data_IF_270139405619
#
_entry.id   IF_270139405619
#
_cell.length_a   1.000
_cell.length_b   1.000
_cell.length_c   1.000
_cell.angle_alpha   90.00
_cell.angle_beta   90.00
_cell.angle_gamma   90.00
#
_symmetry.space_group_name_H-M   'P 1'
#
loop_
_entity.id
_entity.type
_entity.pdbx_description
1 polymer ?
#
# COMPACT_ATOMS: atom_id res chain seq x y z
N UNK A 1 -31.18 43.97 28.72
CA UNK A 1 -29.30 43.02 29.16
C UNK A 1 -29.56 42.08 27.85
N UNK A 2 -30.39 42.23 27.16
CA UNK A 2 -30.81 41.20 25.89
C UNK A 2 -29.73 41.24 24.61
N UNK A 3 -29.31 42.37 24.88
CA UNK A 3 -27.66 42.37 23.44
C UNK A 3 -26.61 41.83 23.57
N UNK A 4 -26.04 41.94 25.48
CA UNK A 4 -25.20 41.26 25.64
C UNK A 4 -24.90 39.61 25.62
N UNK A 5 -25.93 38.88 25.85
CA UNK A 5 -26.09 37.70 25.58
C UNK A 5 -26.12 37.10 24.18
N UNK A 6 -26.51 37.59 23.23
CA UNK A 6 -26.40 37.34 21.73
C UNK A 6 -24.99 37.95 20.82
N UNK A 7 -24.06 38.38 21.44
CA UNK A 7 -22.73 38.67 21.02
C UNK A 7 -21.75 37.96 21.65
N UNK A 8 -21.81 36.47 21.38
CA UNK A 8 -21.00 35.68 21.95
C UNK A 8 -19.70 35.36 20.65
N UNK A 9 -19.00 34.91 21.38
CA UNK A 9 -17.67 34.79 20.65
C UNK A 9 -17.84 33.11 19.72
N UNK A 10 -18.98 32.21 20.23
CA UNK A 10 -19.52 31.55 19.38
C UNK A 10 -20.30 32.15 18.08
N UNK A 11 -20.91 32.68 18.36
CA UNK A 11 -22.16 33.34 17.33
C UNK A 11 -20.85 34.15 16.67
N UNK A 12 -20.11 34.82 16.56
CA UNK A 12 -19.32 35.97 15.84
C UNK A 12 -18.37 34.50 15.10
N UNK A 13 -18.05 33.98 15.54
CA UNK A 13 -17.44 32.73 14.62
C UNK A 13 -18.47 31.98 13.69
N UNK A 14 -19.49 31.75 14.43
CA UNK A 14 -20.17 31.38 13.02
C UNK A 14 -20.91 32.08 11.69
N UNK A 15 -20.64 33.47 12.57
CA UNK A 15 -20.77 34.17 11.35
C UNK A 15 -19.72 34.43 10.40
N UNK A 16 -18.81 34.52 10.73
CA UNK A 16 -17.76 33.97 9.87
C UNK A 16 -17.57 32.60 9.49
N UNK A 17 -17.83 31.51 9.65
CA UNK A 17 -17.81 30.48 9.00
C UNK A 17 -18.87 30.37 8.15
N UNK A 18 -20.34 30.91 8.49
CA UNK A 18 -21.05 30.90 7.35
C UNK A 18 -21.27 32.18 6.43
N UNK A 19 -20.12 33.36 6.71
CA UNK A 19 -19.47 34.16 5.25
C UNK A 19 -18.61 33.58 4.55
N UNK A 20 -17.84 32.45 4.94
CA UNK A 20 -16.55 31.64 4.55
C UNK A 20 -15.73 32.64 4.55
N UNK A 21 -15.63 33.85 5.57
CA UNK A 21 -14.39 34.54 6.05
C UNK A 21 -13.42 33.38 6.76
N UNK A 22 -13.77 32.95 7.89
CA UNK A 22 -12.63 31.68 8.22
C UNK A 22 -12.83 30.26 8.35
N UNK A 23 -12.66 29.40 7.50
CA UNK A 23 -11.10 29.49 6.76
C UNK A 23 -11.69 30.09 5.39
N UNK A 24 -10.60 31.28 5.00
CA UNK A 24 -10.99 31.84 4.21
C UNK A 24 -11.07 31.54 3.27
N UNK A 25 -12.43 31.66 2.23
CA UNK A 25 -13.01 31.10 0.99
C UNK A 25 -12.79 32.55 -0.44
N UNK A 26 -12.05 32.59 -1.39
CA UNK A 26 -12.16 33.65 -2.15
C UNK A 26 -13.35 33.11 -2.86
N UNK A 27 -13.42 32.09 -3.18
CA UNK A 27 -14.19 31.40 -4.30
C UNK A 27 -15.77 31.66 -4.12
N UNK A 28 -16.52 31.90 -2.49
CA UNK A 28 -17.48 32.19 -2.10
C UNK A 28 -17.98 33.74 -2.97
N UNK A 29 -17.18 34.41 -2.92
CA UNK A 29 -17.06 35.28 -3.20
C UNK A 29 -17.79 35.64 -4.70
N UNK A 30 -16.16 35.25 -5.69
CA UNK A 30 -16.50 35.21 -6.96
C UNK A 30 -17.58 34.06 -7.43
N UNK A 31 -18.24 33.27 -6.84
CA UNK A 31 -19.72 32.08 -7.00
C UNK A 31 -20.69 32.84 -6.98
N UNK A 32 -20.99 34.18 -5.74
CA UNK A 32 -22.16 34.77 -5.75
C UNK A 32 -23.27 35.56 -7.05
N UNK A 33 -24.31 34.80 -6.41
CA UNK A 33 -25.37 34.94 -7.62
C UNK A 33 -25.67 36.73 -7.50
N UNK A 34 -24.60 37.55 -7.14
CA UNK A 34 -24.99 39.21 -6.95
C UNK A 34 -23.88 39.58 -8.09
N UNK A 35 -22.99 38.43 -8.27
CA UNK A 35 -21.96 39.01 -9.69
C UNK A 35 -22.86 38.98 -10.91
N UNK A 36 -22.82 39.72 -11.34
CA UNK A 36 -22.96 39.79 -12.87
C UNK A 36 -21.91 38.91 -13.50
N UNK A 37 -22.17 37.42 -13.88
CA UNK A 37 -21.40 36.51 -15.04
C UNK A 37 -21.33 37.14 -15.76
N UNK A 38 -20.23 38.15 -16.08
CA UNK A 38 -19.94 38.42 -16.93
C UNK A 38 -20.43 37.53 -18.63
N UNK A 39 -20.98 37.93 -19.47
CA UNK A 39 -21.85 37.31 -20.79
C UNK A 39 -20.66 36.42 -20.97
N UNK A 40 -20.69 35.09 -21.62
CA UNK A 40 -19.59 34.02 -22.28
C UNK A 40 -19.00 34.46 -23.35
N UNK A 41 -17.57 34.73 -22.66
CA UNK A 41 -16.78 35.29 -24.17
C UNK A 41 -16.83 34.55 -25.18
N UNK A 42 -16.77 35.03 -26.26
CA UNK A 42 -17.48 34.75 -27.66
C UNK A 42 -16.47 33.76 -27.83
N UNK A 43 -15.66 33.85 -27.42
CA UNK A 43 -14.20 32.30 -27.61
C UNK A 43 -15.05 30.87 -27.06
N UNK A 44 -16.17 31.20 -25.46
CA UNK A 44 -16.31 29.80 -25.24
C UNK A 44 -17.48 29.05 -26.38
N UNK A 45 -18.38 29.86 -27.30
CA UNK A 45 -19.21 29.13 -28.19
C UNK A 45 -18.40 28.32 -29.33
N UNK A 46 -17.12 28.59 -29.07
CA UNK A 46 -16.53 27.39 -30.02
C UNK A 46 -15.70 26.30 -29.28
N UNK A 47 -15.75 26.33 -27.93
CA UNK A 47 -15.28 25.25 -27.22
C UNK A 47 -16.41 23.72 -27.47
N UNK A 48 -15.13 22.66 -27.69
CA UNK A 48 -16.19 21.66 -27.46
C UNK A 48 -16.95 21.22 -26.25
N UNK A 49 -17.97 21.09 -26.25
CA UNK A 49 -18.77 21.18 -25.30
C UNK A 49 -18.71 19.53 -24.84
N UNK A 50 -18.23 19.83 -22.96
CA UNK A 50 -18.12 19.12 -22.25
C UNK A 50 -19.02 18.36 -21.45
N UNK A 51 -19.73 19.00 -21.30
CA UNK A 51 -21.94 19.11 -20.54
C UNK A 51 -22.73 19.22 -21.27
N UNK A 52 -23.80 18.59 -21.51
CA UNK A 52 -24.93 18.55 -22.01
C UNK A 52 -25.23 20.14 -21.29
N UNK A 53 -25.38 20.83 -20.69
CA UNK A 53 -25.71 22.37 -20.33
C UNK A 53 -25.01 23.11 -21.53
N UNK A 54 -23.55 22.78 -21.85
CA UNK A 54 -23.19 24.18 -22.81
C UNK A 54 -23.96 23.96 -24.04
N UNK A 55 -24.37 23.05 -24.90
CA UNK A 55 -25.52 22.59 -25.83
C UNK A 55 -26.36 23.14 -25.33
N UNK A 56 -27.32 23.08 -24.32
CA UNK A 56 -28.50 23.61 -23.93
C UNK A 56 -27.98 25.24 -24.42
N UNK A 57 -27.05 25.69 -23.61
CA UNK A 57 -27.07 27.15 -23.09
C UNK A 57 -26.54 27.92 -24.73
N UNK A 58 -25.89 27.33 -25.40
CA UNK A 58 -25.73 27.66 -26.67
C UNK A 58 -27.02 27.47 -27.77
N UNK A 59 -27.87 26.42 -27.49
CA UNK A 59 -28.97 26.18 -28.30
C UNK A 59 -29.94 27.35 -27.93
N UNK A 60 -30.14 27.44 -26.57
CA UNK A 60 -31.12 28.96 -25.98
C UNK A 60 -30.68 30.09 -26.63
N UNK A 61 -29.38 29.84 -26.70
CA UNK A 61 -28.77 31.61 -27.15
C UNK A 61 -29.14 31.86 -28.76
N UNK A 62 -28.74 30.49 -29.69
CA UNK A 62 -28.89 30.49 -31.20
C UNK A 62 -30.74 30.56 -31.09
N UNK A 63 -31.58 29.77 -30.24
CA UNK A 63 -33.16 30.18 -30.35
C UNK A 63 -33.38 31.31 -30.05
N UNK A 64 -32.78 32.51 -29.46
CA UNK A 64 -33.33 33.98 -29.02
C UNK A 64 -32.75 34.47 -29.89
N UNK A 65 -31.12 34.54 -30.82
CA UNK A 65 -31.02 34.60 -32.00
C UNK A 65 -31.79 34.56 -33.16
N UNK A 66 -32.58 33.58 -33.57
CA UNK A 66 -33.48 33.26 -34.04
C UNK A 66 -33.06 32.74 -35.35
N UNK A 67 -31.84 32.59 -35.24
CA UNK A 67 -30.55 31.61 -35.98
C UNK A 67 -30.44 30.42 -36.52
N UNK A 68 -31.54 29.51 -35.94
CA UNK A 68 -31.65 28.13 -35.88
C UNK A 68 -32.89 27.60 -37.14
N UNK A 69 -32.58 27.00 -38.06
CA UNK A 69 -33.67 26.00 -38.52
C UNK A 69 -34.06 24.82 -37.81
N UNK A 70 -35.63 24.50 -38.04
CA UNK A 70 -36.05 22.94 -37.51
C UNK A 70 -35.33 21.78 -37.40
N UNK A 71 -34.68 21.74 -38.55
CA UNK A 71 -33.68 20.42 -38.54
C UNK A 71 -32.40 20.72 -37.32
N UNK A 72 -31.85 21.84 -37.48
CA UNK A 72 -31.00 22.25 -36.56
C UNK A 72 -31.18 22.38 -34.99
N UNK A 73 -32.38 22.73 -35.23
CA UNK A 73 -33.25 22.50 -33.52
C UNK A 73 -32.92 20.90 -33.04
N UNK A 74 -33.34 19.98 -33.77
CA UNK A 74 -33.74 18.78 -33.57
C UNK A 74 -32.41 18.07 -33.28
N UNK A 75 -31.17 18.62 -34.19
CA UNK A 75 -30.20 17.88 -34.05
C UNK A 75 -29.03 18.09 -32.60
N UNK A 76 -29.39 19.76 -32.36
CA UNK A 76 -28.53 19.84 -31.19
C UNK A 76 -29.91 19.78 -29.94
N UNK A 77 -30.60 19.30 -29.96
CA UNK A 77 -31.36 18.62 -28.90
C UNK A 77 -31.01 17.43 -28.75
N UNK A 78 -31.00 16.90 -29.97
CA UNK A 78 -30.29 15.13 -29.81
C UNK A 78 -29.03 15.04 -29.10
N UNK A 79 -28.24 15.99 -29.74
CA UNK A 79 -26.47 15.90 -29.47
C UNK A 79 -26.58 16.45 -27.76
N UNK A 80 -27.52 17.17 -27.05
CA UNK A 80 -27.31 17.43 -25.71
C UNK A 80 -27.85 16.10 -25.24
N UNK A 81 -28.60 15.78 -25.11
CA UNK A 81 -29.17 14.27 -24.77
C UNK A 81 -28.07 13.20 -24.91
N UNK A 82 -27.29 13.01 -25.82
CA UNK A 82 -26.59 11.83 -26.31
C UNK A 82 -24.95 12.23 -25.24
N UNK A 83 -24.62 13.39 -25.39
CA UNK A 83 -23.77 14.51 -24.38
C UNK A 83 -24.13 13.86 -22.98
N UNK A 84 -25.39 14.16 -22.24
CA UNK A 84 -25.74 13.82 -21.21
C UNK A 84 -25.57 12.07 -20.69
N UNK A 85 -26.07 11.18 -21.86
CA UNK A 85 -26.17 9.96 -21.26
C UNK A 85 -24.72 9.63 -21.40
N UNK A 86 -23.50 10.00 -22.24
CA UNK A 86 -22.25 9.90 -22.07
C UNK A 86 -21.84 9.99 -20.94
N UNK A 87 -21.90 10.97 -20.38
CA UNK A 87 -21.83 11.59 -19.32
C UNK A 87 -22.27 10.97 -17.82
N UNK A 88 -23.30 10.19 -17.94
CA UNK A 88 -23.90 9.51 -17.09
C UNK A 88 -23.12 8.25 -16.57
N UNK A 89 -22.59 7.63 -18.39
CA UNK A 89 -22.31 6.70 -18.24
C UNK A 89 -20.53 6.32 -17.99
N UNK A 90 -19.97 7.86 -18.02
CA UNK A 90 -18.40 8.28 -17.21
C UNK A 90 -19.10 7.59 -16.02
N UNK A 91 -19.35 8.63 -15.43
CA UNK A 91 -19.56 8.74 -13.90
C UNK A 91 -20.05 7.62 -13.53
N UNK A 92 -20.95 6.23 -13.90
CA UNK A 92 -20.61 5.23 -13.53
C UNK A 92 -19.42 4.16 -13.54
N UNK A 93 -19.14 4.68 -14.54
CA UNK A 93 -17.49 3.61 -15.05
C UNK A 93 -16.47 4.76 -14.07
N UNK A 94 -16.06 6.19 -13.65
CA UNK A 94 -15.43 6.14 -13.07
C UNK A 94 -15.90 6.13 -10.88
N UNK A 95 -17.30 5.52 -10.60
CA UNK A 95 -17.82 4.72 -9.46
C UNK A 95 -16.98 3.68 -9.55
N UNK A 96 -17.23 2.61 -10.54
CA UNK A 96 -16.59 1.09 -10.72
C UNK A 96 -15.25 1.01 -10.48
N UNK A 97 -14.64 2.16 -11.22
CA UNK A 97 -13.42 2.14 -10.83
C UNK A 97 -12.64 2.60 -9.64
N UNK A 98 -13.27 3.65 -8.60
CA UNK A 98 -13.30 3.78 -7.42
C UNK A 98 -12.91 2.56 -6.24
N UNK A 99 -14.08 1.98 -6.54
CA UNK A 99 -14.71 0.79 -5.88
C UNK A 99 -13.51 -0.35 -6.66
N UNK A 100 -13.44 -0.68 -7.35
CA UNK A 100 -11.95 -1.55 -7.37
C UNK A 100 -10.98 -1.44 -7.03
N UNK A 101 -10.14 0.59 -7.11
CA UNK A 101 -9.17 0.51 -6.48
C UNK A 101 -9.12 0.10 -4.95
N UNK A 102 -10.12 0.52 -4.31
CA UNK A 102 -10.58 0.55 -2.85
C UNK A 102 -10.54 -0.82 -2.64
N UNK A 103 -11.09 -1.47 -3.14
CA UNK A 103 -10.72 -3.40 -3.26
C UNK A 103 -9.80 -3.84 -3.80
N UNK A 104 -8.85 -3.08 -4.24
CA UNK A 104 -7.34 -3.74 -4.69
C UNK A 104 -6.43 -3.06 -3.59
N UNK A 105 -6.58 -1.64 -2.60
CA UNK A 105 -5.59 -0.90 -2.02
C UNK A 105 -5.70 -2.16 -0.57
N UNK A 106 -7.30 -2.23 -0.38
CA UNK A 106 -7.54 -3.43 0.76
C UNK A 106 -7.17 -4.58 0.64
N UNK A 107 -6.79 -5.05 -0.22
CA UNK A 107 -6.04 -6.75 -0.91
C UNK A 107 -4.82 -6.63 -0.48
N UNK A 108 -4.13 -4.92 -0.98
CA UNK A 108 -2.71 -4.91 -0.78
C UNK A 108 -2.57 -4.67 0.71
N UNK A 109 -3.37 -4.33 1.51
CA UNK A 109 -3.00 -3.92 2.67
C UNK A 109 -3.11 -5.35 3.36
N UNK A 110 -3.40 -6.40 3.15
CA UNK A 110 -4.16 -7.83 3.48
C UNK A 110 -2.32 -8.71 3.37
N UNK A 111 -1.96 -8.35 2.23
CA UNK A 111 -0.90 -9.16 1.39
C UNK A 111 0.85 -8.81 1.96
N UNK A 112 0.26 -7.79 2.81
CA UNK A 112 1.91 -7.41 3.04
C UNK A 112 2.20 -7.99 4.56
N UNK A 113 2.91 -9.12 4.26
CA UNK A 113 3.91 -10.22 4.91
C UNK A 113 4.39 -9.70 6.06
N UNK A 114 3.59 -9.89 7.56
CA UNK A 114 3.66 -9.40 8.75
C UNK A 114 5.36 -10.01 8.63
N UNK A 115 5.95 -8.88 9.21
CA UNK A 115 7.22 -9.28 9.98
C UNK A 115 7.12 -9.84 11.06
N UNK A 116 7.25 -11.27 11.13
CA UNK A 116 6.94 -11.83 12.24
C UNK A 116 8.50 -11.58 13.25
N UNK A 117 8.10 -10.59 13.90
CA UNK A 117 9.95 -10.58 14.61
C UNK A 117 10.05 -12.22 15.63
N UNK A 118 11.37 -12.68 14.82
CA UNK A 118 11.77 -13.70 15.45
C UNK A 118 12.20 -13.83 16.89
N UNK A 119 11.62 -14.61 17.69
CA UNK A 119 11.89 -14.89 18.74
C UNK A 119 13.34 -14.89 18.89
N UNK A 120 14.09 -13.56 19.83
CA UNK A 120 15.35 -14.13 20.11
C UNK A 120 15.63 -15.10 20.35
N UNK A 121 14.97 -15.82 21.58
CA UNK A 121 15.48 -16.99 22.40
C UNK A 121 15.00 -18.24 21.41
N UNK A 122 14.66 -18.48 20.40
CA UNK A 122 14.79 -19.51 19.18
C UNK A 122 15.85 -19.49 18.50
N UNK A 123 17.01 -18.85 18.86
CA UNK A 123 17.98 -18.73 17.85
C UNK A 123 18.67 -19.58 18.81
N UNK A 124 18.71 -19.70 20.21
CA UNK A 124 19.68 -20.49 21.42
C UNK A 124 18.99 -22.00 21.59
N UNK A 125 20.47 -22.54 21.77
CA UNK A 125 19.53 -24.30 22.36
C UNK A 125 18.65 -24.20 23.56
N UNK A 126 17.97 -24.95 23.74
CA UNK A 126 17.28 -24.75 25.09
C UNK A 126 18.01 -25.17 26.39
N UNK A 127 17.63 -24.96 27.42
CA UNK A 127 18.45 -25.54 28.70
C UNK A 127 18.64 -26.98 28.52
N UNK A 128 17.21 -27.84 28.23
CA UNK A 128 17.26 -28.96 28.09
C UNK A 128 18.55 -30.18 27.24
N UNK A 129 18.75 -28.86 25.92
CA UNK A 129 19.76 -29.44 24.90
C UNK A 129 21.19 -29.79 25.42
N UNK A 130 21.49 -28.16 25.99
CA UNK A 130 22.27 -28.21 26.65
C UNK A 130 22.85 -29.49 27.38
N UNK A 131 21.81 -29.65 28.45
CA UNK A 131 22.00 -30.55 29.58
C UNK A 131 21.75 -32.22 28.71
N UNK A 132 21.32 -32.35 27.98
CA UNK A 132 21.45 -33.70 27.47
C UNK A 132 22.95 -33.39 26.43
N UNK A 133 23.07 -32.85 25.37
CA UNK A 133 24.62 -32.85 25.40
C UNK A 133 25.74 -32.99 25.94
N UNK A 134 25.77 -32.33 27.86
CA UNK A 134 26.83 -32.33 28.42
C UNK A 134 26.78 -34.05 29.42
N UNK A 135 25.50 -34.48 29.11
CA UNK A 135 25.83 -35.99 29.94
C UNK A 135 26.25 -36.83 28.99
N UNK A 136 25.61 -36.48 27.36
CA UNK A 136 26.20 -37.31 26.12
C UNK A 136 27.62 -37.14 26.34
N UNK A 137 28.49 -35.94 26.18
CA UNK A 137 29.94 -35.61 26.18
C UNK A 137 30.61 -36.54 27.86
N UNK A 138 29.56 -36.52 28.72
CA UNK A 138 30.68 -37.31 29.64
C UNK A 138 30.51 -38.63 30.00
N UNK A 139 29.38 -39.06 29.52
CA UNK A 139 29.21 -41.00 28.94
C UNK A 139 30.20 -41.18 27.79
N UNK A 140 30.50 -40.64 27.01
CA UNK A 140 31.25 -40.73 25.64
C UNK A 140 33.22 -40.43 26.30
N UNK A 141 33.47 -39.99 27.45
CA UNK A 141 34.44 -39.47 27.99
C UNK A 141 34.59 -40.84 28.95
N UNK A 142 33.33 -41.13 29.67
CA UNK A 142 33.51 -42.28 30.36
C UNK A 142 34.24 -43.57 29.87
N UNK A 143 33.32 -43.45 28.51
CA UNK A 143 33.52 -44.85 27.93
C UNK A 143 35.33 -44.91 26.85
N UNK A 144 35.68 -43.86 27.07
CA UNK A 144 36.80 -43.43 26.10
C UNK A 144 38.29 -44.13 27.14
N UNK A 145 37.77 -43.36 28.38
CA UNK A 145 38.81 -43.38 30.00
C UNK A 145 38.56 -45.01 30.36
N UNK A 146 37.46 -45.64 30.00
CA UNK A 146 37.35 -47.76 30.29
C UNK A 146 38.21 -48.50 28.89
N UNK A 147 38.92 -47.52 28.42
CA UNK A 147 38.65 -47.90 26.61
C UNK A 147 40.41 -48.36 26.89
N UNK A 148 41.18 -47.22 27.78
CA UNK A 148 42.31 -46.82 28.30
C UNK A 148 43.20 -46.93 26.64
N UNK A 149 42.86 -45.86 25.96
CA UNK A 149 43.53 -45.49 25.01
C UNK A 149 45.09 -45.56 24.77
N UNK A 150 46.05 -45.79 26.12
CA UNK A 150 46.99 -45.39 26.30
C UNK A 150 47.34 -46.95 26.15
N UNK A 151 46.91 -48.02 26.88
CA UNK A 151 47.37 -49.64 26.97
C UNK A 151 47.35 -49.84 24.89
N UNK A 152 46.32 -49.56 24.87
CA UNK A 152 46.31 -50.14 23.13
C UNK A 152 47.05 -49.73 22.72
N UNK A 153 47.32 -48.35 22.66
CA UNK A 153 48.49 -47.45 21.58
C UNK A 153 50.17 -48.07 22.00
N UNK A 154 50.29 -48.35 23.34
CA UNK A 154 51.47 -49.49 23.79
C UNK A 154 51.69 -50.64 23.17
N UNK A 155 50.20 -51.37 23.34
CA UNK A 155 50.34 -52.85 22.50
C UNK A 155 50.71 -52.74 21.02
N UNK A 156 50.24 -51.84 20.23
CA UNK A 156 50.31 -51.48 18.81
C UNK A 156 51.91 -51.19 18.63
N UNK A 157 52.29 -50.27 19.48
CA UNK A 157 53.38 -49.69 19.18
C UNK A 157 54.25 -51.12 19.39
N UNK A 158 54.27 -52.07 20.58
CA UNK A 158 54.75 -52.99 20.22
C UNK A 158 54.70 -54.09 19.31
N UNK A 159 53.61 -54.30 19.07
CA UNK A 159 53.24 -55.60 17.85
C UNK A 159 54.10 -54.77 16.59
N UNK A 160 54.83 -53.63 16.72
CA UNK A 160 54.88 -52.83 15.05
C UNK A 160 56.50 -53.00 15.38
N UNK A 161 57.03 -52.81 16.75
CA UNK A 161 58.58 -53.98 17.06
C UNK A 161 58.70 -55.15 16.85
N UNK A 162 57.73 -55.76 17.49
CA UNK A 162 58.16 -57.34 16.83
C UNK A 162 58.05 -57.60 15.74
N UNK A 163 57.15 -56.81 14.93
CA UNK A 163 57.40 -57.22 13.24
C UNK A 163 58.75 -56.30 12.55
N UNK A 164 59.28 -55.73 13.40
CA UNK A 164 60.63 -55.18 13.02
C UNK A 164 61.68 -56.28 13.42
N UNK A 165 61.20 -56.84 14.30
CA UNK A 165 62.21 -57.99 14.94
C UNK A 165 62.29 -58.94 14.05
N UNK A 166 60.87 -59.57 13.53
CA UNK A 166 60.97 -61.07 12.84
C UNK A 166 61.23 -60.42 11.12
N UNK A 167 61.47 -59.29 10.65
CA UNK A 167 62.00 -58.82 9.70
C UNK A 167 63.64 -58.96 9.24
N UNK A 168 64.35 -59.35 10.29
CA UNK A 168 65.57 -59.28 10.80
C UNK A 168 66.36 -60.80 10.88
N UNK A 169 65.29 -61.66 11.38
CA UNK A 169 65.67 -63.18 11.78
C UNK A 169 65.94 -64.02 10.45
N UNK A 170 65.48 -63.48 9.24
CA UNK A 170 65.54 -64.34 8.30
C UNK A 170 66.74 -63.99 6.92
N UNK A 171 67.56 -64.86 7.49
CA UNK A 171 68.89 -64.99 6.64
C UNK A 171 70.34 -65.04 7.33
N UNK A 172 70.99 -66.33 7.98
CA UNK A 172 72.07 -66.94 7.79
C UNK A 172 71.72 -68.61 7.59
N UNK A 173 71.73 -68.76 6.75
CA UNK A 173 72.17 -70.64 7.00
C UNK A 173 72.78 -70.85 5.59
N UNK A 174 73.90 -70.93 5.56
CA UNK A 174 74.41 -71.95 4.27
C UNK A 174 74.90 -72.84 4.86
#
# INVERSE_FOLDING_TARGET
MARKEGLTSSVIKNGWKAASLVPWNPSKGLESSQLKKTALDALSLFTTPTHEVHIIEAHTALRKAKSLTFETDIVLHKVGRSIGKLQASIAIKDAEIKGLKSRLEELQGQNKRRKIVADPNAMFCGINDIKQALEEQKAAEAARAEKKPEEEAKKAAALMEQAKIDDHVIVFQI
#
